data_IF_885937358656
#
_entry.id   IF_885937358656
#
_cell.length_a   1.000
_cell.length_b   1.000
_cell.length_c   1.000
_cell.angle_alpha   90.00
_cell.angle_beta   90.00
_cell.angle_gamma   90.00
#
_symmetry.space_group_name_H-M   'P 1'
#
loop_
_entity.id
_entity.type
_entity.pdbx_description
1 polymer ?
#
# COMPACT_ATOMS: atom_id res chain seq x y z
N UNK A 1 0.24 -21.30 -19.54
CA UNK A 1 -0.22 -20.04 -19.40
C UNK A 1 0.16 -20.01 -17.90
N UNK A 2 1.39 -18.61 -17.43
CA UNK A 2 1.94 -18.86 -15.99
C UNK A 2 0.51 -18.33 -14.80
N UNK A 3 -0.26 -19.00 -14.42
CA UNK A 3 -1.11 -19.23 -13.22
C UNK A 3 -0.51 -18.46 -11.94
N UNK A 4 0.85 -17.93 -11.72
CA UNK A 4 1.66 -17.79 -10.98
C UNK A 4 1.43 -15.94 -10.30
N UNK A 5 0.55 -15.56 -10.61
CA UNK A 5 0.45 -14.05 -9.94
C UNK A 5 -0.47 -14.08 -8.81
N UNK A 6 -0.56 -14.93 -8.33
CA UNK A 6 -1.22 -15.20 -6.86
C UNK A 6 -0.31 -15.26 -5.69
N UNK A 7 0.79 -15.78 -5.84
CA UNK A 7 1.85 -15.84 -4.86
C UNK A 7 2.42 -14.94 -4.73
N UNK A 8 2.41 -14.55 -3.79
CA UNK A 8 3.57 -13.24 -3.26
C UNK A 8 5.05 -14.05 -3.15
N UNK A 9 5.40 -15.13 -3.04
CA UNK A 9 6.55 -15.54 -3.26
C UNK A 9 7.00 -15.48 -4.95
N UNK A 10 6.15 -15.59 -5.45
CA UNK A 10 6.43 -15.95 -6.86
C UNK A 10 6.43 -14.10 -7.57
N UNK A 11 5.87 -13.37 -6.84
CA UNK A 11 5.89 -12.27 -7.18
C UNK A 11 7.71 -11.57 -6.70
N UNK A 12 7.95 -12.04 -5.19
CA UNK A 12 9.62 -12.54 -5.37
C UNK A 12 9.88 -12.88 -6.14
N UNK A 13 9.97 -14.22 -6.65
CA UNK A 13 10.89 -14.58 -7.53
C UNK A 13 10.75 -14.31 -8.91
N UNK A 14 10.00 -13.84 -9.49
CA UNK A 14 9.67 -13.00 -10.64
C UNK A 14 10.39 -11.75 -11.11
N UNK A 15 10.72 -11.28 -9.62
CA UNK A 15 11.61 -9.84 -9.24
C UNK A 15 12.88 -10.30 -9.29
N UNK A 16 13.04 -11.12 -8.58
CA UNK A 16 14.41 -11.25 -7.84
C UNK A 16 15.42 -11.52 -9.31
N UNK A 17 14.73 -11.06 -10.08
CA UNK A 17 15.66 -10.86 -11.31
C UNK A 17 16.34 -9.17 -11.54
N UNK A 18 17.59 -9.54 -10.34
CA UNK A 18 18.96 -8.26 -9.90
C UNK A 18 18.41 -6.98 -9.92
N UNK A 19 18.59 -5.70 -8.82
CA UNK A 19 18.76 -4.41 -8.23
C UNK A 19 17.28 -3.90 -7.36
N UNK A 20 16.32 -4.70 -7.38
CA UNK A 20 15.11 -4.18 -6.81
C UNK A 20 14.86 -5.63 -5.84
N UNK A 21 15.72 -6.30 -4.62
CA UNK A 21 15.08 -7.16 -3.89
C UNK A 21 13.60 -6.67 -3.12
N UNK A 22 12.39 -7.07 -3.78
CA UNK A 22 11.25 -6.65 -3.30
C UNK A 22 10.96 -7.70 -1.77
N UNK A 23 11.63 -8.36 -1.65
CA UNK A 23 11.56 -9.47 -0.32
C UNK A 23 12.24 -8.01 0.59
N UNK A 24 13.31 -8.46 0.34
CA UNK A 24 14.15 -6.94 1.24
C UNK A 24 13.48 -5.71 1.70
N UNK A 25 13.21 -5.36 0.41
CA UNK A 25 12.45 -3.95 1.05
C UNK A 25 11.53 -4.02 1.99
N UNK A 26 10.38 -4.86 1.82
CA UNK A 26 9.25 -4.97 2.12
C UNK A 26 9.56 -6.22 3.81
N UNK A 27 10.77 -6.66 3.70
CA UNK A 27 11.08 -6.86 5.17
C UNK A 27 11.57 -5.62 5.89
N UNK A 28 12.37 -4.59 5.10
CA UNK A 28 13.01 -3.62 6.28
C UNK A 28 11.97 -2.69 6.33
N UNK A 29 10.85 -2.78 5.54
CA UNK A 29 9.95 -1.81 5.73
C UNK A 29 9.12 -2.52 6.69
N UNK A 30 8.73 -3.85 7.36
CA UNK A 30 8.29 -4.68 8.31
C UNK A 30 9.38 -4.09 9.53
N UNK A 31 10.40 -4.11 9.51
CA UNK A 31 11.05 -4.11 11.01
C UNK A 31 10.85 -2.63 11.24
N UNK A 32 11.07 -1.65 10.44
CA UNK A 32 11.33 -0.43 10.22
C UNK A 32 10.06 0.26 11.03
N UNK A 33 8.46 -0.27 10.57
CA UNK A 33 7.24 0.46 10.50
C UNK A 33 6.75 -0.58 11.76
N UNK A 34 6.72 -2.06 11.99
CA UNK A 34 5.84 -2.82 12.58
C UNK A 34 4.98 -3.34 11.78
N UNK A 35 4.14 -2.97 9.92
CA UNK A 35 3.25 -3.07 9.47
C UNK A 35 3.81 -4.90 8.95
N UNK A 36 3.22 -5.59 8.44
CA UNK A 36 3.40 -7.25 7.91
C UNK A 36 3.13 -6.99 7.16
N UNK A 37 4.26 -7.93 6.66
CA UNK A 37 4.89 -7.42 5.12
C UNK A 37 3.07 -8.15 4.02
N UNK A 38 2.80 -9.21 4.70
CA UNK A 38 1.35 -9.64 3.83
C UNK A 38 -0.23 -7.91 3.55
N UNK A 39 0.28 -7.19 4.79
CA UNK A 39 -0.42 -5.90 4.81
C UNK A 39 0.22 -4.63 4.21
N UNK A 40 1.34 -4.58 3.73
CA UNK A 40 2.54 -3.90 3.10
C UNK A 40 1.98 -4.10 1.39
N UNK A 41 2.63 -5.25 1.26
CA UNK A 41 2.12 -6.40 -0.59
C UNK A 41 1.01 -6.20 -0.87
N UNK A 42 -0.54 -6.22 0.32
CA UNK A 42 -2.34 -5.97 -0.06
C UNK A 42 -1.88 -4.55 -0.33
N UNK A 43 -1.69 -3.57 0.60
CA UNK A 43 -2.00 -1.99 -0.18
C UNK A 43 -1.31 -2.00 -1.43
N UNK A 44 0.67 -2.15 -1.69
CA UNK A 44 0.99 -1.81 -3.07
C UNK A 44 0.40 -2.73 -3.94
N UNK A 45 0.00 -3.70 -4.14
CA UNK A 45 -1.06 -4.74 -5.22
C UNK A 45 -1.75 -3.81 -5.40
N UNK A 46 -3.09 -3.61 -4.45
CA UNK A 46 -4.07 -2.90 -4.99
C UNK A 46 -3.69 -1.39 -5.65
N UNK A 47 -2.95 -0.84 -4.94
CA UNK A 47 -2.49 0.42 -5.22
C UNK A 47 -2.16 0.27 -7.17
N UNK A 48 -1.04 -1.10 -7.10
CA UNK A 48 -0.52 -0.98 -8.44
C UNK A 48 -1.38 -1.49 -9.70
N UNK A 49 -2.64 -2.06 -9.44
CA UNK A 49 -3.89 -1.86 -10.17
C UNK A 49 -3.66 -3.39 -11.12
N UNK A 50 -3.62 -4.98 -10.67
CA UNK A 50 -3.49 -5.53 -11.33
C UNK A 50 -4.79 -6.09 -11.66
N UNK A 51 -5.11 -5.97 -13.22
CA UNK A 51 -6.42 -6.70 -13.79
C UNK A 51 -6.78 -7.90 -13.79
N UNK A 52 -7.56 -8.27 -13.04
CA UNK A 52 -8.51 -9.45 -13.60
C UNK A 52 -9.79 -8.79 -13.11
N UNK A 53 -10.30 -8.28 -14.38
CA UNK A 53 -11.99 -8.46 -14.51
C UNK A 53 -12.74 -7.56 -13.93
N UNK A 54 -12.13 -6.60 -12.74
CA UNK A 54 -13.29 -5.17 -11.84
C UNK A 54 -12.97 -4.44 -12.76
N UNK A 55 -13.52 -3.57 -13.49
CA UNK A 55 -13.60 -2.39 -14.34
C UNK A 55 -13.82 -0.89 -12.68
N UNK A 56 -12.95 -0.83 -11.33
CA UNK A 56 -13.47 0.59 -10.45
C UNK A 56 -14.01 1.45 -11.54
N UNK A 57 -15.14 2.17 -11.52
CA UNK A 57 -15.23 3.01 -12.11
C UNK A 57 -14.05 4.35 -12.23
N UNK A 58 -14.24 4.89 -13.33
CA UNK A 58 -13.34 5.79 -13.78
C UNK A 58 -12.29 6.70 -12.89
N UNK A 59 -10.93 6.42 -12.99
CA UNK A 59 -9.56 7.69 -13.10
C UNK A 59 -9.58 8.49 -11.76
N UNK A 60 -10.11 7.79 -10.42
CA UNK A 60 -9.64 8.04 -9.21
C UNK A 60 -8.63 7.20 -7.91
N UNK A 61 -8.25 6.14 -8.40
CA UNK A 61 -7.84 5.56 -7.08
C UNK A 61 -6.46 6.02 -7.53
N UNK A 62 -5.62 6.76 -6.74
CA UNK A 62 -5.08 6.75 -5.23
C UNK A 62 -4.48 8.34 -5.15
N UNK A 63 -4.78 8.02 -3.49
CA UNK A 63 -4.65 9.79 -2.86
C UNK A 63 -3.20 9.46 -2.45
N UNK A 64 -2.07 8.68 -2.74
CA UNK A 64 -0.63 9.03 -2.76
C UNK A 64 0.60 8.62 -3.37
N UNK A 65 0.46 7.44 -4.18
CA UNK A 65 1.49 7.40 -5.02
C UNK A 65 0.83 6.74 -6.56
N UNK A 66 0.90 8.11 -7.41
CA UNK A 66 0.51 8.10 -8.74
C UNK A 66 1.31 6.54 -9.79
N UNK A 67 1.33 5.85 -9.81
CA UNK A 67 1.85 4.98 -11.18
C UNK A 67 1.64 5.30 -12.64
N UNK A 68 0.90 6.36 -12.96
CA UNK A 68 0.66 7.20 -14.20
C UNK A 68 0.49 8.22 -14.11
N UNK A 69 0.55 9.06 -14.95
CA UNK A 69 0.54 10.28 -15.72
C UNK A 69 -0.73 10.96 -14.91
N UNK A 70 -0.10 12.46 -14.32
CA UNK A 70 -1.29 12.83 -13.70
C UNK A 70 -2.34 14.06 -14.54
N UNK A 71 -3.50 14.24 -14.80
CA UNK A 71 -4.09 14.69 -15.21
C UNK A 71 -5.43 15.52 -14.54
N UNK A 72 -4.41 16.60 -14.38
CA UNK A 72 -5.38 17.94 -14.19
C UNK A 72 -6.34 18.11 -13.02
N UNK A 73 -6.47 17.45 -11.98
CA UNK A 73 -7.32 18.47 -10.81
C UNK A 73 -6.26 19.10 -9.41
N UNK A 74 -6.36 20.17 -9.43
CA UNK A 74 -5.22 21.06 -9.02
C UNK A 74 -5.00 20.98 -7.46
N UNK A 75 -6.17 20.96 -7.27
CA UNK A 75 -6.54 20.80 -5.61
C UNK A 75 -6.05 19.39 -4.19
N UNK A 76 -6.51 17.87 -5.45
CA UNK A 76 -6.84 16.60 -5.46
C UNK A 76 -4.72 16.29 -5.27
N UNK A 77 -4.22 16.58 -6.20
CA UNK A 77 -2.85 16.61 -6.47
C UNK A 77 -1.62 17.21 -5.73
N UNK A 78 -2.40 18.48 -4.74
CA UNK A 78 -1.65 19.35 -3.66
C UNK A 78 -1.48 18.34 -2.70
N UNK A 79 -2.65 17.86 -2.18
CA UNK A 79 -2.79 17.10 -1.18
C UNK A 79 -1.85 15.84 -1.12
N UNK A 80 -1.73 14.88 -2.36
CA UNK A 80 -0.90 14.22 -2.26
C UNK A 80 0.75 14.52 -2.34
N UNK A 81 1.04 15.89 -2.94
CA UNK A 81 2.56 16.38 -2.81
C UNK A 81 2.86 16.60 -1.01
N UNK A 82 1.93 17.19 -0.31
CA UNK A 82 1.55 17.48 0.90
C UNK A 82 2.59 16.22 1.56
N UNK A 83 1.62 15.09 1.40
CA UNK A 83 1.86 14.01 2.42
C UNK A 83 3.54 13.33 1.63
N UNK A 84 3.42 12.94 0.56
CA UNK A 84 4.86 12.57 -0.06
C UNK A 84 5.88 13.66 0.73
N UNK A 85 5.71 15.03 0.35
CA UNK A 85 6.48 15.78 0.37
C UNK A 85 6.79 15.61 2.37
N UNK A 86 6.01 15.31 3.20
CA UNK A 86 5.91 14.85 4.94
C UNK A 86 6.67 13.95 4.97
N UNK A 87 6.32 12.77 4.21
CA UNK A 87 7.29 11.19 4.25
C UNK A 87 8.87 11.89 4.29
N UNK A 88 9.08 12.73 2.77
CA UNK A 88 10.82 12.44 2.59
C UNK A 88 11.00 13.27 3.57
N UNK A 89 10.58 14.70 4.36
CA UNK A 89 10.84 15.05 5.30
C UNK A 89 11.37 14.33 6.68
N UNK A 90 10.18 13.30 7.24
CA UNK A 90 10.19 12.71 8.22
C UNK A 90 11.05 11.41 8.48
N UNK A 91 11.21 10.97 7.12
CA UNK A 91 12.22 9.64 6.74
C UNK A 91 13.95 10.12 6.47
N UNK A 92 14.16 11.62 6.45
CA UNK A 92 15.08 12.25 5.83
C UNK A 92 15.44 11.52 3.63
N UNK A 93 14.55 10.71 3.90
CA UNK A 93 14.52 10.28 1.93
C UNK A 93 14.44 11.35 1.32
N UNK A 94 14.96 12.00 0.54
CA UNK A 94 14.66 13.26 -0.45
C UNK A 94 14.52 12.61 -1.21
N UNK A 95 15.63 11.67 -1.66
CA UNK A 95 15.37 11.10 -3.08
C UNK A 95 15.06 9.97 -3.33
N UNK A 96 13.60 9.92 -2.65
CA UNK A 96 12.78 8.78 -2.69
C UNK A 96 12.41 9.03 -4.23
N UNK A 97 11.53 7.80 -4.60
CA UNK A 97 10.86 8.03 -5.61
C UNK A 97 9.78 7.09 -6.17
N UNK A 98 8.53 7.52 -5.83
CA UNK A 98 7.12 6.89 -5.92
C UNK A 98 7.42 5.94 -7.23
N UNK A 99 7.92 5.89 -8.42
CA UNK A 99 8.10 4.80 -8.72
C UNK A 99 8.91 3.94 -8.67
N UNK A 100 9.76 3.58 -7.60
CA UNK A 100 10.46 2.98 -7.30
C UNK A 100 10.02 1.85 -6.36
N UNK A 101 9.93 0.60 -6.27
CA UNK A 101 9.25 -0.39 -5.42
C UNK A 101 9.69 -0.07 -3.95
N UNK A 102 11.11 -0.23 -3.60
CA UNK A 102 11.59 0.13 -2.42
C UNK A 102 10.97 1.11 -1.53
N UNK A 103 11.05 2.41 -2.62
CA UNK A 103 10.82 3.73 -1.96
C UNK A 103 9.25 3.73 -1.28
N UNK A 104 7.97 3.07 -2.31
CA UNK A 104 6.47 3.20 -2.48
C UNK A 104 6.57 1.86 -1.09
N UNK A 105 6.80 1.14 -1.04
CA UNK A 105 6.70 -0.05 0.33
C UNK A 105 7.19 0.85 1.25
N UNK A 106 7.93 1.34 1.31
CA UNK A 106 8.77 2.20 2.91
C UNK A 106 7.53 3.55 2.97
N UNK A 107 7.10 4.11 2.09
CA UNK A 107 5.79 5.54 2.24
C UNK A 107 4.78 4.52 3.23
N UNK A 108 4.47 3.10 2.09
CA UNK A 108 2.84 2.66 3.17
C UNK A 108 3.34 1.96 4.15
N UNK A 109 4.22 1.68 4.70
CA UNK A 109 5.04 1.32 5.81
C UNK A 109 4.92 2.58 6.90
N UNK A 110 5.24 3.81 6.43
CA UNK A 110 5.49 5.10 7.31
C UNK A 110 3.96 5.59 7.37
N UNK A 111 3.22 5.47 6.20
CA UNK A 111 1.87 5.60 6.96
C UNK A 111 0.81 4.84 7.54
N UNK A 112 0.88 3.90 7.15
CA UNK A 112 0.45 2.73 8.22
C UNK A 112 0.62 2.76 10.02
N UNK A 113 2.16 2.70 9.82
CA UNK A 113 2.38 3.31 11.50
C UNK A 113 2.17 4.43 11.74
N UNK A 114 2.26 5.37 11.05
CA UNK A 114 1.31 6.86 11.25
C UNK A 114 -0.10 6.61 11.79
N UNK A 115 -0.81 5.72 10.67
CA UNK A 115 -2.09 5.67 11.15
C UNK A 115 -2.24 4.62 12.80
N UNK A 116 -1.55 3.99 12.74
CA UNK A 116 -1.61 3.15 14.37
C UNK A 116 -1.19 3.50 15.11
N UNK A 117 -0.22 4.37 15.22
CA UNK A 117 0.31 5.30 16.29
C UNK A 117 -0.64 6.38 16.39
N UNK A 118 -1.33 7.19 15.55
CA UNK A 118 -2.43 8.19 15.77
C UNK A 118 -3.54 8.01 16.17
N UNK A 119 -3.99 6.70 15.62
CA UNK A 119 -5.64 6.03 16.11
C UNK A 119 -5.85 4.60 16.74
N UNK A 120 -4.71 4.39 17.16
CA UNK A 120 -4.63 2.78 17.85
C UNK A 120 -5.12 1.78 16.95
N UNK A 121 -5.03 1.93 15.46
CA UNK A 121 -5.23 0.71 14.26
C UNK A 121 -4.34 -0.58 15.03
N UNK A 122 -4.44 -1.31 15.28
CA UNK A 122 -3.87 -2.66 15.32
C UNK A 122 -2.99 -2.80 13.83
N UNK A 123 -1.78 -3.07 13.96
CA UNK A 123 -0.44 -3.04 12.75
C UNK A 123 -0.99 -4.02 11.66
N UNK A 124 -1.60 -4.69 12.40
CA UNK A 124 -1.91 -6.04 11.03
C UNK A 124 -3.79 -6.00 10.95
N UNK A 125 -4.63 -4.95 11.17
CA UNK A 125 -5.68 -4.28 10.52
C UNK A 125 -5.73 -3.84 9.60
N UNK A 126 -5.83 -4.43 8.26
CA UNK A 126 -5.17 -4.19 6.93
C UNK A 126 -6.32 -3.58 6.51
N UNK A 127 -7.83 -3.74 6.84
CA UNK A 127 -9.29 -2.93 6.54
C UNK A 127 -9.21 -1.31 6.84
N UNK A 128 -8.73 -1.09 8.51
CA UNK A 128 -8.67 0.11 8.79
C UNK A 128 -7.13 0.70 8.64
N UNK A 129 -6.34 0.19 7.93
CA UNK A 129 -5.41 0.56 7.92
C UNK A 129 -5.52 1.53 6.18
N UNK A 130 -5.87 0.88 5.33
CA UNK A 130 -6.36 0.95 4.28
C UNK A 130 -7.62 1.80 4.24
N UNK A 131 -8.86 1.94 5.02
CA UNK A 131 -9.72 2.90 5.16
C UNK A 131 -8.94 4.57 5.26
N UNK A 132 -8.41 4.01 6.44
CA UNK A 132 -7.29 5.66 6.95
C UNK A 132 -6.48 6.15 5.51
N UNK A 133 -5.60 5.15 4.81
CA UNK A 133 -5.07 5.61 3.51
C UNK A 133 -5.61 5.80 2.39
N UNK A 134 -6.66 5.35 2.57
CA UNK A 134 -7.83 5.60 1.56
C UNK A 134 -8.66 7.03 1.98
N UNK A 135 -9.22 7.16 2.90
CA UNK A 135 -9.57 8.45 3.24
C UNK A 135 -8.70 9.99 3.49
N UNK A 136 -7.75 9.57 4.02
CA UNK A 136 -6.80 10.43 4.88
C UNK A 136 -6.95 10.86 5.99
N UNK A 137 -6.01 11.02 7.19
CA UNK A 137 -6.00 10.79 8.40
C UNK A 137 -7.22 12.03 9.38
N UNK A 138 -7.24 13.06 8.46
CA UNK A 138 -8.47 13.50 8.97
C UNK A 138 -9.96 13.07 8.96
N UNK A 139 -10.50 12.84 8.10
CA UNK A 139 -11.37 12.35 7.72
C UNK A 139 -11.95 11.07 7.97
N UNK A 140 -10.22 10.25 8.37
CA UNK A 140 -10.63 9.15 9.31
C UNK A 140 -10.94 8.74 10.78
N UNK A 141 -10.11 9.82 11.10
CA UNK A 141 -10.57 10.37 12.67
C UNK A 141 -11.38 11.19 13.11
N UNK A 142 -12.47 11.65 11.73
CA UNK A 142 -13.08 12.30 12.60
C UNK A 142 -14.72 11.00 12.28
N UNK A 143 -14.50 9.51 12.62
CA UNK A 143 -15.29 8.53 12.15
C UNK A 143 -15.72 8.60 10.42
N UNK A 144 -15.13 8.93 9.86
CA UNK A 144 -15.64 8.71 8.15
C UNK A 144 -15.12 7.30 7.60
N UNK A 145 -16.10 6.54 7.77
CA UNK A 145 -15.80 4.96 6.71
C UNK A 145 -15.82 5.17 5.29
N UNK A 146 -15.83 6.27 4.47
CA UNK A 146 -16.17 6.27 3.18
C UNK A 146 -17.78 5.45 2.62
N UNK A 147 -17.81 5.59 1.60
CA UNK A 147 -19.38 4.99 1.10
C UNK A 147 -18.94 3.41 1.02
N UNK A 148 -19.67 2.40 0.48
CA UNK A 148 -19.91 0.96 0.47
C UNK A 148 -19.02 0.72 -0.48
N UNK A 149 -18.22 1.63 -1.67
CA UNK A 149 -17.13 1.06 -2.15
C UNK A 149 -16.01 0.98 -1.77
N UNK A 150 -15.90 2.45 -0.89
CA UNK A 150 -14.53 2.30 0.11
C UNK A 150 -14.26 0.53 0.70
N UNK A 151 -15.36 0.90 1.55
CA UNK A 151 -15.54 -0.21 2.42
C UNK A 151 -15.15 -1.21 1.65
N UNK A 152 -16.52 -1.92 0.47
CA UNK A 152 -15.81 -2.94 -0.12
C UNK A 152 -13.99 -3.23 -0.96
N UNK A 153 -13.93 -2.09 -1.38
CA UNK A 153 -12.27 -1.90 -1.67
C UNK A 153 -11.22 -2.61 -0.01
N UNK A 154 -11.68 -1.84 0.52
CA UNK A 154 -10.77 -2.45 2.30
C UNK A 154 -11.03 -3.58 2.91
N UNK A 155 -12.33 -4.41 2.43
CA UNK A 155 -12.55 -5.40 2.43
C UNK A 155 -11.37 -6.64 1.76
N UNK A 156 -12.28 -6.15 0.75
CA UNK A 156 -11.12 -6.93 -0.59
C UNK A 156 -9.59 -6.31 -0.32
N UNK A 157 -9.29 -5.67 0.03
CA UNK A 157 -7.75 -5.78 0.25
C UNK A 157 -7.15 -6.53 1.71
N UNK A 158 -7.69 -6.72 2.87
CA UNK A 158 -8.22 -7.41 3.76
C UNK A 158 -7.34 -8.77 3.50
N UNK A 159 -8.47 -9.16 2.68
CA UNK A 159 -9.13 -10.34 2.02
C UNK A 159 -7.28 -10.86 1.68
N UNK A 160 -6.70 -10.37 1.01
CA UNK A 160 -5.82 -9.69 0.07
C UNK A 160 -4.51 -10.07 1.06
N UNK A 161 -4.39 -9.52 2.29
CA UNK A 161 -3.68 -9.33 3.10
C UNK A 161 -3.53 -11.08 3.66
N UNK A 162 -4.48 -11.36 4.25
CA UNK A 162 -4.59 -13.05 4.71
C UNK A 162 -4.07 -13.92 4.27
N UNK A 163 -4.70 -14.14 2.49
CA UNK A 163 -3.83 -14.75 1.33
C UNK A 163 -2.66 -14.57 1.39
N UNK A 164 -2.31 -13.31 1.42
CA UNK A 164 -0.39 -13.43 1.10
C UNK A 164 0.19 -13.98 2.80
N UNK A 165 -0.60 -13.67 3.82
CA UNK A 165 -0.09 -14.69 5.16
C UNK A 165 -0.01 -15.72 5.17
N UNK A 166 -1.29 -16.86 4.69
CA UNK A 166 -1.08 -17.51 3.96
C UNK A 166 -0.33 -18.55 2.99
N UNK A 167 0.29 -17.76 2.42
CA UNK A 167 1.56 -17.92 1.18
C UNK A 167 2.41 -18.03 1.93
N UNK A 168 3.16 -16.91 2.93
CA UNK A 168 4.35 -16.58 3.32
C UNK A 168 4.78 -18.11 4.03
N UNK A 169 3.85 -18.50 5.18
CA UNK A 169 3.71 -19.72 6.20
C UNK A 169 3.72 -20.79 4.84
N UNK A 170 3.74 -20.84 3.74
CA UNK A 170 4.30 -22.38 2.92
C UNK A 170 5.44 -21.75 2.22
N UNK A 171 5.68 -20.70 2.11
CA UNK A 171 6.75 -20.33 1.14
C UNK A 171 8.51 -21.25 2.34
N UNK A 172 8.26 -21.95 2.96
CA UNK A 172 9.04 -22.00 4.20
C UNK A 172 9.56 -23.98 4.22
N UNK A 173 8.68 -24.39 3.21
CA UNK A 173 9.09 -25.63 3.09
C UNK A 173 9.66 -26.50 1.53
#
# INVERSE_FOLDING_TARGET
APSHINNVCAVFDQNDGWFDNWQSAAERTEQKYGIPIPVLMATVRKESGFKSNARPPRTKLLGFIPWTHVSSATGYSQALDGTWSQYQSETGNWAARRTRFADAIDFVGWYHSKTADTFGVARNDTYNLYLAYYLGWTAYGRGNRGDAGVQSYARATDQMARDYQAQLRQCGS
#
